data_IF_456249316504
#
_entry.id   IF_456249316504
#
_cell.length_a   1.000
_cell.length_b   1.000
_cell.length_c   1.000
_cell.angle_alpha   90.00
_cell.angle_beta   90.00
_cell.angle_gamma   90.00
#
_symmetry.space_group_name_H-M   'P 1'
#
loop_
_entity.id
_entity.type
_entity.pdbx_description
1 polymer ?
#
# COMPACT_ATOMS: atom_id res chain seq x y z
N UNK A 1 -30.97 -28.29 -18.45
CA UNK A 1 -31.04 -27.18 -17.03
C UNK A 1 -30.16 -27.85 -15.74
N UNK A 2 -28.80 -27.30 -15.47
CA UNK A 2 -27.79 -27.71 -14.23
C UNK A 2 -28.84 -28.00 -12.58
N UNK A 3 -28.94 -29.36 -12.35
CA UNK A 3 -29.58 -29.34 -10.51
C UNK A 3 -29.47 -28.51 -9.51
N UNK A 4 -30.02 -27.37 -9.06
CA UNK A 4 -29.82 -27.36 -7.76
C UNK A 4 -28.77 -27.79 -6.67
N UNK A 5 -28.84 -29.10 -6.83
CA UNK A 5 -27.73 -29.39 -6.05
C UNK A 5 -26.22 -28.66 -6.15
N UNK A 6 -26.07 -28.33 -7.02
CA UNK A 6 -24.59 -27.65 -7.78
C UNK A 6 -24.64 -26.08 -6.62
N UNK A 7 -25.11 -25.74 -6.48
CA UNK A 7 -25.24 -24.38 -5.49
C UNK A 7 -25.07 -24.87 -4.00
N UNK A 8 -25.31 -25.86 -3.57
CA UNK A 8 -25.02 -25.81 -2.17
C UNK A 8 -23.37 -26.47 -1.40
N UNK A 9 -22.58 -26.29 -2.57
CA UNK A 9 -21.26 -27.11 -2.05
C UNK A 9 -20.38 -26.00 -0.75
N UNK A 10 -20.86 -24.91 -1.33
CA UNK A 10 -20.17 -24.12 -0.23
C UNK A 10 -20.62 -24.09 1.29
N UNK A 11 -22.70 -24.35 1.39
CA UNK A 11 -22.90 -24.04 2.46
C UNK A 11 -22.34 -26.10 3.05
N UNK A 12 -22.61 -26.95 2.23
CA UNK A 12 -21.84 -28.16 2.94
C UNK A 12 -20.23 -28.16 3.67
N UNK A 13 -19.71 -27.00 3.05
CA UNK A 13 -18.10 -27.04 3.18
C UNK A 13 -18.15 -26.16 4.45
N UNK A 14 -18.75 -25.43 4.81
CA UNK A 14 -18.45 -24.27 5.85
C UNK A 14 -19.02 -24.92 7.14
N UNK A 15 -19.79 -26.20 6.83
CA UNK A 15 -20.22 -27.07 8.44
C UNK A 15 -19.04 -27.69 8.72
N UNK A 16 -18.05 -27.76 8.13
CA UNK A 16 -16.65 -28.94 8.67
C UNK A 16 -15.14 -28.07 8.51
N UNK A 17 -14.74 -27.39 9.31
CA UNK A 17 -13.43 -27.07 9.24
C UNK A 17 -12.79 -25.99 8.19
N UNK A 18 -13.62 -25.68 7.16
CA UNK A 18 -13.44 -25.38 5.57
C UNK A 18 -12.45 -24.08 5.90
N UNK A 19 -11.29 -23.90 5.17
CA UNK A 19 -10.55 -22.65 5.64
C UNK A 19 -10.09 -22.51 4.09
N UNK A 20 -10.58 -21.48 3.58
CA UNK A 20 -10.02 -21.01 1.62
C UNK A 20 -8.65 -20.74 1.73
N UNK A 21 -7.79 -21.55 0.35
CA UNK A 21 -6.79 -21.53 0.41
C UNK A 21 -5.99 -19.52 0.60
N UNK A 22 -5.21 -19.40 0.82
CA UNK A 22 -4.82 -18.22 1.07
C UNK A 22 -4.18 -17.55 0.01
N UNK A 23 -3.76 -18.79 -1.40
CA UNK A 23 -3.68 -18.18 -2.62
C UNK A 23 -4.92 -17.55 -3.52
N UNK A 24 -5.62 -18.15 -2.92
CA UNK A 24 -6.98 -18.03 -4.12
C UNK A 24 -7.42 -16.95 -3.29
N UNK A 25 -7.66 -16.10 -1.86
CA UNK A 25 -8.00 -14.92 -1.51
C UNK A 25 -7.16 -14.28 -2.20
N UNK A 26 -5.64 -14.05 -1.88
CA UNK A 26 -4.95 -12.73 -2.42
C UNK A 26 -4.83 -12.99 -3.75
N UNK A 27 -4.94 -14.31 -4.82
CA UNK A 27 -5.20 -13.88 -6.32
C UNK A 27 -6.65 -13.07 -6.54
N UNK A 28 -8.11 -13.50 -5.68
CA UNK A 28 -9.23 -12.74 -6.22
C UNK A 28 -9.24 -11.53 -5.27
N UNK A 29 -8.11 -10.87 -4.47
CA UNK A 29 -8.06 -9.16 -4.27
C UNK A 29 -7.02 -8.71 -5.36
N UNK A 30 -6.61 -9.18 -5.97
CA UNK A 30 -5.64 -8.97 -6.76
C UNK A 30 -6.64 -8.38 -8.27
N UNK A 31 -7.23 -9.27 -8.30
CA UNK A 31 -8.01 -9.73 -9.83
C UNK A 31 -9.02 -8.18 -9.35
N UNK A 32 -9.65 -8.29 -8.07
CA UNK A 32 -10.20 -7.32 -8.09
C UNK A 32 -10.10 -5.69 -7.79
N UNK A 33 -8.49 -5.89 -7.36
CA UNK A 33 -8.05 -4.08 -7.45
C UNK A 33 -7.51 -3.77 -8.70
N UNK A 34 -6.93 -4.68 -9.35
CA UNK A 34 -6.56 -4.38 -10.83
C UNK A 34 -7.81 -3.86 -11.45
N UNK A 35 -8.56 -4.89 -11.31
CA UNK A 35 -10.05 -3.91 -12.14
C UNK A 35 -10.79 -2.87 -11.45
N UNK A 36 -10.29 -2.44 -9.83
CA UNK A 36 -10.50 -0.93 -10.17
C UNK A 36 -9.55 -0.03 -10.24
N UNK A 37 -8.39 0.17 -10.88
CA UNK A 37 -7.59 0.68 -11.32
C UNK A 37 -6.31 0.31 -10.40
N UNK A 38 -5.92 -0.36 -9.45
CA UNK A 38 -5.56 -0.31 -8.31
C UNK A 38 -3.95 -0.45 -9.06
N UNK A 39 -2.88 0.11 -8.83
CA UNK A 39 -1.31 -0.49 -9.40
C UNK A 39 -0.44 0.25 -8.55
N UNK A 40 0.88 -0.05 -8.72
CA UNK A 40 1.95 0.66 -7.72
C UNK A 40 2.14 1.75 -8.25
N UNK A 41 1.92 2.52 -9.16
CA UNK A 41 2.03 3.62 -9.42
C UNK A 41 0.51 4.93 -9.21
N UNK A 42 -0.58 3.71 -8.88
CA UNK A 42 -1.71 4.42 -8.49
C UNK A 42 -2.43 3.53 -7.58
N UNK A 43 -1.82 3.39 -6.48
CA UNK A 43 -2.40 2.39 -5.09
C UNK A 43 -3.33 2.97 -4.61
N UNK A 44 -4.85 2.42 -4.32
CA UNK A 44 -6.01 2.34 -4.15
C UNK A 44 -6.42 2.18 -2.43
N UNK A 45 -5.61 0.78 -2.20
CA UNK A 45 -6.31 0.50 -0.70
C UNK A 45 -4.43 0.16 -0.56
N UNK A 46 -4.35 0.93 0.64
CA UNK A 46 -3.01 0.29 1.51
C UNK A 46 -3.27 -1.15 2.36
N UNK A 47 -3.39 -1.89 2.24
CA UNK A 47 -3.50 -3.21 2.63
C UNK A 47 -3.21 -4.02 1.02
N UNK A 48 -3.68 -3.92 0.27
CA UNK A 48 -3.43 -4.50 -0.80
C UNK A 48 -1.67 -3.99 -1.33
N UNK A 49 -1.67 -2.53 -1.18
CA UNK A 49 -0.36 -2.49 -1.42
C UNK A 49 0.71 -3.23 -0.65
N UNK A 50 0.47 -3.42 0.45
CA UNK A 50 1.24 -4.03 1.70
C UNK A 50 1.20 -5.52 1.23
N UNK A 51 0.21 -6.23 0.74
CA UNK A 51 0.31 -7.41 0.31
C UNK A 51 1.28 -7.53 -1.04
N UNK A 52 1.44 -6.76 -1.84
CA UNK A 52 1.65 -6.59 -3.30
C UNK A 52 3.58 -6.48 -3.19
N UNK A 53 3.61 -6.05 -1.69
CA UNK A 53 5.34 -6.17 -1.68
C UNK A 53 5.67 -6.94 -0.46
N UNK A 54 4.77 -7.75 -0.37
CA UNK A 54 5.12 -9.13 0.38
C UNK A 54 5.02 -8.95 2.20
N UNK A 55 4.79 -7.31 2.47
CA UNK A 55 4.87 -6.65 3.79
C UNK A 55 4.16 -8.03 5.05
N UNK A 56 5.11 -8.20 5.87
CA UNK A 56 4.17 -8.29 7.43
C UNK A 56 3.22 -7.86 7.17
N UNK A 57 2.18 -8.30 8.48
CA UNK A 57 1.51 -6.89 9.16
C UNK A 57 2.32 -6.37 10.09
N UNK A 58 3.24 -6.69 10.96
CA UNK A 58 4.33 -5.86 11.86
C UNK A 58 4.62 -4.43 10.87
N UNK A 59 5.32 -4.79 9.60
CA UNK A 59 5.51 -3.96 8.22
C UNK A 59 4.56 -2.87 7.87
N UNK A 60 3.26 -3.79 7.96
CA UNK A 60 1.81 -2.69 7.44
C UNK A 60 1.66 -1.70 8.64
N UNK A 61 1.46 -2.53 9.55
CA UNK A 61 1.31 -1.25 11.17
C UNK A 61 2.42 -0.23 11.03
N UNK A 62 4.01 -0.55 10.58
CA UNK A 62 4.89 0.48 10.68
C UNK A 62 4.77 1.08 9.67
N UNK A 63 4.20 1.40 8.40
CA UNK A 63 4.18 2.31 7.77
C UNK A 63 3.22 3.02 8.04
N UNK A 64 2.27 3.18 9.07
CA UNK A 64 1.46 3.80 9.39
C UNK A 64 1.63 4.60 10.51
N UNK A 65 2.30 4.18 11.08
CA UNK A 65 3.36 5.00 12.68
C UNK A 65 4.52 5.93 11.66
N UNK A 66 5.15 5.66 10.77
CA UNK A 66 6.18 6.36 10.14
C UNK A 66 5.32 7.80 9.47
N UNK A 67 4.60 7.39 9.04
CA UNK A 67 3.79 8.42 8.51
C UNK A 67 2.80 9.55 9.43
N UNK A 68 2.10 8.64 10.51
CA UNK A 68 2.14 9.63 11.89
C UNK A 68 3.14 10.60 12.53
N UNK A 69 4.32 10.11 12.09
CA UNK A 69 5.43 10.37 12.87
C UNK A 69 5.92 12.00 12.42
N UNK A 70 6.08 11.59 11.17
CA UNK A 70 5.98 12.58 10.02
C UNK A 70 5.20 13.81 10.02
N UNK A 71 3.70 13.29 10.09
CA UNK A 71 2.75 14.35 10.47
C UNK A 71 2.92 15.30 11.95
N UNK A 72 3.42 14.89 12.51
CA UNK A 72 3.44 15.34 14.06
C UNK A 72 4.61 16.35 14.42
N UNK A 73 5.94 15.90 13.58
CA UNK A 73 6.75 16.89 13.58
C UNK A 73 6.64 18.33 12.85
N UNK A 74 6.07 18.93 13.17
CA UNK A 74 5.79 20.08 12.50
C UNK A 74 6.58 20.63 11.86
N UNK A 75 8.12 20.99 12.85
CA UNK A 75 8.85 21.87 12.51
C UNK A 75 9.93 21.83 11.62
N UNK A 76 9.95 21.01 10.52
CA UNK A 76 11.36 19.99 9.52
C UNK A 76 10.43 20.32 8.39
N UNK A 77 11.36 21.03 7.61
CA UNK A 77 10.70 21.14 6.04
C UNK A 77 10.91 19.96 5.48
N UNK A 78 10.20 18.93 5.75
CA UNK A 78 9.77 17.76 5.42
C UNK A 78 9.78 17.49 3.57
N UNK A 79 10.75 16.85 3.22
CA UNK A 79 10.89 16.44 1.59
C UNK A 79 10.68 14.78 1.38
N UNK A 80 10.65 14.64 0.69
CA UNK A 80 10.43 13.39 -0.23
C UNK A 80 11.44 12.03 0.01
N UNK A 81 12.92 12.88 -0.02
CA UNK A 81 14.07 12.45 0.27
C UNK A 81 14.24 11.81 1.58
N UNK A 82 14.26 12.74 2.50
CA UNK A 82 13.82 12.43 3.66
C UNK A 82 12.47 11.26 4.43
N UNK A 83 11.51 11.49 3.80
CA UNK A 83 10.44 10.48 3.88
C UNK A 83 11.17 8.94 3.44
N UNK A 84 11.14 8.81 2.35
CA UNK A 84 11.85 8.15 1.56
C UNK A 84 12.81 7.63 2.52
N UNK A 85 14.09 8.46 2.70
CA UNK A 85 14.85 7.55 3.47
C UNK A 85 14.58 6.68 4.75
N UNK A 86 13.19 7.59 5.92
CA UNK A 86 13.01 6.88 6.73
C UNK A 86 12.17 6.05 6.35
N UNK A 87 11.32 5.78 5.50
CA UNK A 87 10.44 4.41 4.96
C UNK A 87 11.19 3.28 4.59
N UNK A 88 12.52 3.66 4.23
CA UNK A 88 13.57 2.45 4.36
C UNK A 88 14.32 2.02 5.01
N UNK A 89 14.66 2.77 5.54
CA UNK A 89 15.27 2.55 7.61
C UNK A 89 14.26 1.64 8.08
N UNK A 90 12.95 1.95 7.98
CA UNK A 90 12.14 1.47 9.31
C UNK A 90 11.22 -0.47 8.37
N UNK A 91 11.26 0.44 6.78
CA UNK A 91 10.75 -1.38 6.36
C UNK A 91 11.76 -1.79 4.65
N UNK A 92 12.59 -2.59 4.89
CA UNK A 92 13.65 -2.52 3.98
C UNK A 92 12.74 -3.36 2.60
N UNK A 93 11.93 -4.13 3.28
CA UNK A 93 11.22 -4.61 1.86
C UNK A 93 10.97 -3.46 0.84
N UNK A 94 10.88 -2.67 0.93
CA UNK A 94 10.13 -1.27 -0.16
C UNK A 94 11.38 -0.88 -0.82
N UNK A 95 12.67 -1.30 -0.73
CA UNK A 95 14.01 -1.13 -1.01
C UNK A 95 13.85 -1.40 -2.58
N UNK A 96 13.06 -2.33 -2.76
CA UNK A 96 13.19 -2.37 -4.64
C UNK A 96 11.95 -1.37 -5.54
N UNK A 97 11.39 -0.62 -4.77
CA UNK A 97 10.58 0.62 -5.27
C UNK A 97 11.39 1.52 -5.76
N UNK A 98 10.70 1.97 -7.28
CA UNK A 98 11.20 3.09 -7.70
C UNK A 98 10.43 4.22 -6.47
N UNK A 99 10.95 5.87 -6.91
CA UNK A 99 10.42 7.12 -6.52
C UNK A 99 8.78 7.17 -6.61
N UNK A 100 8.62 6.65 -8.02
CA UNK A 100 7.27 7.31 -8.60
C UNK A 100 6.08 6.70 -7.39
N UNK A 101 6.58 4.98 -7.17
CA UNK A 101 6.20 4.27 -6.08
C UNK A 101 5.89 4.71 -4.67
N UNK A 102 6.99 4.76 -4.39
CA UNK A 102 7.20 5.30 -3.03
C UNK A 102 6.52 6.59 -2.84
N UNK A 103 6.27 7.77 -3.90
CA UNK A 103 5.52 8.90 -3.82
C UNK A 103 4.51 8.34 -3.88
N UNK A 104 4.19 7.69 -4.75
CA UNK A 104 2.57 6.99 -4.78
C UNK A 104 2.03 6.43 -3.22
N UNK A 105 2.60 5.77 -2.82
CA UNK A 105 2.66 5.39 -1.50
C UNK A 105 2.53 6.17 -0.38
N UNK A 106 3.29 7.94 -0.94
CA UNK A 106 2.90 8.66 0.39
C UNK A 106 2.08 9.26 -0.09
N UNK A 107 1.13 9.44 -1.38
CA UNK A 107 -0.07 9.86 -1.55
C UNK A 107 -1.19 9.22 -0.98
N UNK A 108 -1.26 7.69 -0.76
CA UNK A 108 -2.38 7.00 -0.60
C UNK A 108 -2.23 7.28 1.26
N UNK A 109 -1.50 7.23 2.02
CA UNK A 109 -1.40 7.22 3.51
C UNK A 109 -1.44 8.89 3.73
N UNK A 110 -1.29 9.63 3.11
CA UNK A 110 -1.67 10.96 3.44
C UNK A 110 -3.41 11.12 2.82
N UNK A 111 -4.15 10.22 1.45
CA UNK A 111 -5.30 10.72 1.52
C UNK A 111 -5.90 9.96 1.87
N UNK A 112 -5.85 8.73 2.93
CA UNK A 112 -6.94 7.89 3.86
C UNK A 112 -6.52 7.74 5.42
N UNK A 113 -5.57 8.45 5.78
CA UNK A 113 -5.15 8.34 7.04
C UNK A 113 -4.10 9.52 7.79
N UNK A 114 -3.07 10.39 7.03
CA UNK A 114 -3.09 11.46 7.47
C UNK A 114 -3.22 12.58 6.47
N UNK A 115 -3.83 13.49 6.44
CA UNK A 115 -4.06 14.48 5.65
C UNK A 115 -3.68 15.82 5.77
N UNK A 116 -2.66 16.05 6.84
CA UNK A 116 -1.48 17.27 6.87
C UNK A 116 -0.64 16.43 6.05
N UNK A 117 -0.17 15.77 5.51
CA UNK A 117 0.84 15.29 4.64
C UNK A 117 0.34 15.74 2.90
N UNK A 118 -1.18 16.18 2.75
CA UNK A 118 -1.92 16.12 1.68
C UNK A 118 -1.18 17.11 0.46
N UNK A 119 -0.10 17.74 1.16
CA UNK A 119 0.45 18.88 0.66
C UNK A 119 1.76 17.86 -0.39
N UNK A 120 2.01 16.86 0.17
CA UNK A 120 2.70 16.01 -0.95
C UNK A 120 2.00 14.99 -1.78
N UNK A 121 0.45 14.49 -1.37
CA UNK A 121 0.02 14.21 -2.28
C UNK A 121 -0.28 15.18 -3.62
N UNK A 122 -0.24 16.35 -3.25
CA UNK A 122 -0.42 17.12 -4.51
C UNK A 122 0.30 17.82 -5.26
N UNK A 123 1.44 17.36 -4.92
CA UNK A 123 2.98 17.61 -5.58
C UNK A 123 3.07 16.50 -7.04
N UNK A 124 3.39 16.99 -8.03
CA UNK A 124 3.42 16.16 -9.06
C UNK A 124 4.89 15.89 -9.08
N UNK A 125 5.10 14.22 -9.74
CA UNK A 125 6.04 13.84 -9.42
C UNK A 125 7.40 14.42 -10.11
N UNK A 126 7.36 15.46 -10.87
CA UNK A 126 8.36 15.93 -11.48
C UNK A 126 8.62 17.35 -10.34
N UNK A 127 7.43 17.84 -9.48
CA UNK A 127 7.98 18.60 -8.83
C UNK A 127 8.76 18.29 -7.59
N UNK A 128 8.80 16.97 -7.38
CA UNK A 128 9.87 16.43 -6.04
C UNK A 128 11.70 17.05 -6.54
N UNK A 129 11.46 18.16 -7.43
CA UNK A 129 12.86 18.24 -8.10
C UNK A 129 14.02 17.71 -7.60
N UNK A 130 14.67 16.72 -8.03
CA UNK A 130 15.80 15.99 -8.11
C UNK A 130 17.01 16.85 -8.33
N UNK A 131 17.36 17.39 -6.92
CA UNK A 131 18.79 18.36 -6.95
C UNK A 131 19.25 17.18 -6.90
N UNK A 132 19.94 16.81 -8.32
CA UNK A 132 21.24 16.18 -8.38
C UNK A 132 22.39 16.66 -7.66
N UNK A 133 22.96 16.32 -6.84
CA UNK A 133 24.03 17.31 -6.15
C UNK A 133 25.41 17.59 -7.37
N UNK A 134 25.60 18.62 -7.49
CA UNK A 134 26.62 18.94 -8.53
C UNK A 134 27.71 18.23 -8.24
N UNK A 135 28.12 17.43 -9.03
CA UNK A 135 29.73 17.13 -9.37
C UNK A 135 29.83 17.14 -10.56
#
# INVERSE_FOLDING_TARGET
MKSLKDRDIISERIIEGFTYDPKLIVHAIFEISEYLGHSMQNPIFPAVFSLSQYLTWEEHDKLLDVFFEIARNKDEYIDFISIKKKLLEEIPALSGLNDSCIASLIKLYARIYVPELYNFAMTRLGEYEFKTEGK
#
